data_IF_893449126257
#
_entry.id   IF_893449126257
#
_cell.length_a   1.000
_cell.length_b   1.000
_cell.length_c   1.000
_cell.angle_alpha   90.00
_cell.angle_beta   90.00
_cell.angle_gamma   90.00
#
_symmetry.space_group_name_H-M   'P 1'
#
loop_
_entity.id
_entity.type
_entity.pdbx_description
1 polymer ?
#
# COMPACT_ATOMS: atom_id res chain seq x y z
N UNK A 1 16.94 9.86 -8.15
CA UNK A 1 16.38 9.68 -6.95
C UNK A 1 15.16 10.92 -6.43
N UNK A 2 15.13 11.50 -7.49
CA UNK A 2 14.14 12.98 -7.60
C UNK A 2 13.14 12.53 -8.34
N UNK A 3 11.66 12.03 -7.68
CA UNK A 3 10.79 11.61 -8.19
C UNK A 3 10.12 10.61 -7.75
N UNK A 4 10.39 9.86 -6.78
CA UNK A 4 9.43 8.72 -6.09
C UNK A 4 8.97 9.03 -5.08
N UNK A 5 7.74 8.55 -4.94
CA UNK A 5 6.94 9.19 -3.91
C UNK A 5 6.83 8.04 -2.95
N UNK A 6 7.91 8.02 -1.62
CA UNK A 6 7.57 6.75 -0.66
C UNK A 6 6.78 7.00 0.40
N UNK A 7 5.48 6.17 0.43
CA UNK A 7 5.18 6.07 1.71
C UNK A 7 5.20 5.18 2.55
N UNK A 8 5.76 5.03 3.61
CA UNK A 8 5.58 4.16 4.52
C UNK A 8 4.88 4.01 5.63
N UNK A 9 4.56 2.96 6.22
CA UNK A 9 3.77 2.60 7.06
C UNK A 9 4.02 1.59 8.15
N UNK A 10 3.67 2.24 9.81
CA UNK A 10 4.45 1.22 10.72
C UNK A 10 2.67 0.39 11.38
N UNK A 11 3.06 -0.55 11.67
CA UNK A 11 1.93 -1.18 11.96
C UNK A 11 2.09 -2.30 13.47
N UNK A 12 1.14 -1.77 14.25
CA UNK A 12 1.64 -2.63 15.88
C UNK A 12 1.46 -4.19 15.49
N UNK A 13 1.71 -5.14 15.80
CA UNK A 13 1.79 -6.72 15.66
C UNK A 13 1.45 -6.75 16.97
N UNK A 14 0.24 -7.73 17.10
CA UNK A 14 -0.17 -8.30 18.55
C UNK A 14 -0.53 -9.66 18.02
N UNK A 15 -0.38 -10.37 19.01
CA UNK A 15 -0.90 -12.19 19.14
C UNK A 15 -2.33 -11.95 19.27
N UNK A 16 -3.11 -13.41 19.10
CA UNK A 16 -4.00 -13.37 19.43
C UNK A 16 -4.69 -12.98 20.58
N UNK A 17 -3.79 -12.94 21.98
CA UNK A 17 -4.06 -12.46 23.01
C UNK A 17 -4.05 -10.98 23.36
N UNK A 18 -3.42 -10.37 22.45
CA UNK A 18 -3.57 -8.30 22.37
C UNK A 18 -2.03 -8.45 23.26
N UNK A 19 -1.17 -9.76 22.73
CA UNK A 19 0.12 -8.75 23.57
C UNK A 19 1.36 -8.69 22.45
N UNK A 20 1.47 -7.24 22.69
CA UNK A 20 2.15 -7.06 21.62
C UNK A 20 3.23 -7.95 21.15
N UNK A 21 3.97 -7.94 20.10
CA UNK A 21 4.61 -8.59 19.33
C UNK A 21 6.22 -8.01 18.54
N UNK A 22 5.32 -6.97 18.09
CA UNK A 22 6.59 -5.31 17.49
C UNK A 22 5.95 -5.15 16.63
N UNK A 23 6.74 -4.00 15.95
CA UNK A 23 6.23 -3.23 14.73
C UNK A 23 6.97 -3.55 13.48
N UNK A 24 6.01 -3.76 12.11
CA UNK A 24 6.09 -4.26 11.30
C UNK A 24 6.05 -3.06 10.22
N UNK A 25 7.29 -2.64 9.79
CA UNK A 25 7.44 -1.12 8.79
C UNK A 25 7.31 -1.56 7.21
N UNK A 26 6.41 -0.66 6.53
CA UNK A 26 6.07 -1.29 5.14
C UNK A 26 6.40 0.05 4.43
N UNK A 27 7.41 -0.24 3.44
CA UNK A 27 8.26 0.55 2.73
C UNK A 27 7.78 0.69 1.28
N UNK A 28 6.97 1.34 0.49
CA UNK A 28 6.23 1.84 -0.94
C UNK A 28 6.50 2.72 -1.61
N UNK A 29 7.12 2.50 -2.73
CA UNK A 29 7.08 3.40 -3.60
C UNK A 29 5.71 3.31 -4.54
N UNK A 30 5.27 4.72 -4.44
CA UNK A 30 3.54 4.63 -4.91
C UNK A 30 3.45 5.75 -6.06
N UNK A 31 4.47 6.26 -6.41
CA UNK A 31 4.25 6.80 -7.68
C UNK A 31 3.56 6.90 -9.14
N UNK A 32 3.45 5.14 -9.43
CA UNK A 32 2.22 4.92 -9.94
C UNK A 32 0.84 4.86 -9.67
N UNK A 33 0.72 4.42 -8.24
CA UNK A 33 -0.72 4.43 -7.70
C UNK A 33 -1.26 5.82 -7.77
N UNK A 34 -0.65 6.79 -7.44
CA UNK A 34 -1.28 7.99 -7.73
C UNK A 34 -1.67 9.02 -9.00
N UNK A 35 -1.00 8.03 -10.08
CA UNK A 35 -1.02 8.64 -10.93
C UNK A 35 -2.31 7.49 -11.90
N UNK A 36 -2.84 6.78 -11.17
CA UNK A 36 -4.44 5.99 -11.32
C UNK A 36 -5.65 6.96 -11.32
N UNK A 37 -6.29 7.05 -12.35
CA UNK A 37 -7.58 7.93 -12.16
C UNK A 37 -8.54 6.81 -12.56
N UNK A 38 -9.92 7.21 -12.46
CA UNK A 38 -10.94 6.05 -12.87
C UNK A 38 -11.07 5.09 -12.64
N UNK A 39 -11.79 4.23 -13.02
CA UNK A 39 -11.55 2.86 -12.89
C UNK A 39 -11.15 1.84 -13.50
N UNK A 40 -11.10 0.66 -13.23
CA UNK A 40 -10.60 -0.37 -14.62
C UNK A 40 -11.59 -1.57 -13.75
N UNK A 41 -12.96 -1.51 -14.50
CA UNK A 41 -13.97 -3.06 -14.15
C UNK A 41 -13.74 -4.41 -15.03
N UNK A 42 -14.41 -4.92 -14.88
CA UNK A 42 -14.22 -6.55 -15.30
C UNK A 42 -15.43 -6.44 -16.68
N UNK A 43 -14.38 -6.74 -17.65
CA UNK A 43 -15.55 -6.32 -18.97
C UNK A 43 -14.79 -5.45 -19.74
N UNK A 44 -14.54 -4.48 -19.45
CA UNK A 44 -14.53 -2.95 -19.85
C UNK A 44 -13.32 -3.13 -21.34
N UNK A 45 -12.91 -3.95 -21.34
CA UNK A 45 -12.13 -4.24 -22.50
C UNK A 45 -12.66 -5.11 -23.51
N UNK A 46 -13.88 -5.87 -23.51
CA UNK A 46 -14.76 -6.31 -24.82
C UNK A 46 -15.93 -5.50 -25.52
N UNK A 47 -15.55 -4.53 -25.33
CA UNK A 47 -16.02 -3.81 -26.20
C UNK A 47 -15.77 -3.48 -27.92
#
# INVERSE_FOLDING_TARGET
MRGMKISIRYYALHDEQGKYLGCLEVTQDITEFQQLTGQKRLLDELK
#
